data_IF_061183630008
#
_entry.id   IF_061183630008
#
_cell.length_a   1.000
_cell.length_b   1.000
_cell.length_c   1.000
_cell.angle_alpha   90.00
_cell.angle_beta   90.00
_cell.angle_gamma   90.00
#
_symmetry.space_group_name_H-M   'P 1'
#
loop_
_entity.id
_entity.type
_entity.pdbx_description
1 polymer ?
#
# COMPACT_ATOMS: atom_id res chain seq x y z
N UNK A 1 9.51 -21.86 0.46
CA UNK A 1 9.92 -20.07 0.85
C UNK A 1 9.06 -19.70 1.98
N UNK A 2 9.37 -19.39 3.28
CA UNK A 2 8.82 -18.66 4.33
C UNK A 2 8.43 -17.30 4.14
N UNK A 3 7.60 -16.89 5.40
CA UNK A 3 7.68 -15.41 5.75
C UNK A 3 7.45 -14.95 7.18
N UNK A 4 7.70 -13.18 7.21
CA UNK A 4 7.60 -13.03 8.61
C UNK A 4 6.87 -11.97 8.59
N UNK A 5 6.16 -11.57 9.38
CA UNK A 5 5.51 -9.87 9.92
C UNK A 5 6.60 -9.00 9.85
N UNK A 6 6.79 -8.32 8.94
CA UNK A 6 7.45 -7.26 9.26
C UNK A 6 6.74 -5.62 9.95
N UNK A 7 5.54 -5.77 9.38
CA UNK A 7 4.97 -4.33 9.92
C UNK A 7 3.55 -4.35 9.58
N UNK A 8 2.83 -3.77 10.52
CA UNK A 8 1.61 -3.50 9.90
C UNK A 8 1.35 -2.11 9.41
N UNK A 9 1.17 -1.54 8.05
CA UNK A 9 0.66 -0.14 7.72
C UNK A 9 -0.52 0.31 7.58
N UNK A 10 -1.10 1.48 8.02
CA UNK A 10 -2.56 1.96 7.55
C UNK A 10 -2.11 3.55 6.91
N UNK A 11 -2.87 3.16 6.24
CA UNK A 11 -2.58 4.94 5.67
C UNK A 11 -4.10 5.65 5.01
N UNK A 12 -3.73 6.60 5.90
CA UNK A 12 -4.94 7.67 5.26
C UNK A 12 -4.61 8.47 3.94
N UNK A 13 -5.77 8.68 3.11
CA UNK A 13 -6.11 9.11 1.63
C UNK A 13 -6.18 10.47 1.84
N UNK A 14 -5.55 11.66 0.99
CA UNK A 14 -6.70 12.33 0.92
C UNK A 14 -7.36 12.41 -0.72
N UNK A 15 -7.66 13.56 -0.83
CA UNK A 15 -9.22 13.67 -1.95
C UNK A 15 -8.16 13.03 -2.94
N UNK A 16 -9.04 12.08 -4.13
CA UNK A 16 -8.54 12.01 -5.20
C UNK A 16 -8.76 12.49 -6.08
N UNK A 17 -7.19 12.62 -7.33
CA UNK A 17 -7.28 13.12 -8.42
C UNK A 17 -7.76 12.19 -9.59
N UNK A 18 -9.30 12.28 -10.20
CA UNK A 18 -9.15 11.56 -11.60
C UNK A 18 -8.93 12.00 -12.67
N UNK A 19 -8.20 11.61 -13.51
CA UNK A 19 -7.72 12.11 -14.43
C UNK A 19 -8.56 11.47 -15.63
N UNK A 20 -9.07 10.27 -15.26
CA UNK A 20 -10.26 9.34 -16.15
C UNK A 20 -9.13 8.07 -17.14
N UNK A 21 -10.26 7.97 -18.34
CA UNK A 21 -10.06 7.40 -19.19
C UNK A 21 -8.78 7.52 -20.17
N UNK A 22 -7.70 6.63 -19.76
CA UNK A 22 -6.46 6.90 -20.90
C UNK A 22 -6.04 5.52 -21.52
N UNK A 23 -5.15 5.95 -22.46
CA UNK A 23 -5.04 4.52 -23.30
C UNK A 23 -4.77 3.56 -22.26
N UNK A 24 -4.12 3.14 -21.49
CA UNK A 24 -3.67 2.19 -20.79
C UNK A 24 -5.19 1.57 -19.55
N UNK A 25 -6.30 2.49 -19.69
CA UNK A 25 -7.39 2.19 -18.69
C UNK A 25 -7.62 3.55 -17.74
N UNK A 26 -8.28 3.19 -16.84
CA UNK A 26 -8.81 4.47 -15.96
C UNK A 26 -7.46 5.05 -14.98
N UNK A 27 -7.30 6.29 -15.28
CA UNK A 27 -5.80 6.46 -14.04
C UNK A 27 -7.04 7.60 -13.22
N UNK A 28 -6.56 7.65 -11.94
CA UNK A 28 -6.49 8.13 -10.83
C UNK A 28 -5.24 8.21 -9.82
N UNK A 29 -4.89 9.08 -9.55
CA UNK A 29 -4.08 9.61 -7.96
C UNK A 29 -4.70 9.47 -6.83
N UNK A 30 -4.07 8.62 -5.83
CA UNK A 30 -4.53 8.75 -4.54
C UNK A 30 -3.64 9.66 -3.56
N UNK A 31 -3.21 10.67 -3.32
CA UNK A 31 -2.39 11.53 -2.45
C UNK A 31 -2.53 10.88 -1.20
N UNK A 32 -1.28 10.52 -0.56
CA UNK A 32 -1.63 10.28 0.96
C UNK A 32 -1.36 11.49 1.97
N UNK A 33 -2.13 11.50 2.91
CA UNK A 33 -2.37 12.43 3.31
C UNK A 33 -1.58 12.21 5.12
N UNK A 34 -1.42 11.07 5.69
CA UNK A 34 -0.71 10.51 6.80
C UNK A 34 -1.09 8.91 6.67
N UNK A 35 -0.48 8.49 8.01
CA UNK A 35 -0.59 7.12 8.29
C UNK A 35 0.39 6.74 9.54
N UNK A 36 -0.15 5.33 9.36
CA UNK A 36 1.22 4.97 10.78
C UNK A 36 1.60 3.61 10.57
N UNK A 37 2.47 2.75 10.87
CA UNK A 37 3.55 1.50 10.69
C UNK A 37 4.03 0.97 11.94
N UNK A 38 3.96 0.11 12.22
CA UNK A 38 4.04 -0.76 13.59
C UNK A 38 4.58 -2.00 13.62
N UNK A 39 5.97 -2.67 13.58
CA UNK A 39 6.41 -4.30 13.85
C UNK A 39 7.19 -4.38 14.92
N UNK A 40 8.22 -5.69 14.66
CA UNK A 40 9.20 -5.85 15.97
C UNK A 40 9.96 -5.12 16.07
N UNK A 41 10.09 -4.72 14.51
CA UNK A 41 11.65 -3.68 14.54
C UNK A 41 11.78 -2.80 14.08
N UNK A 42 9.87 -2.41 14.15
CA UNK A 42 10.50 -0.92 13.38
C UNK A 42 8.91 -0.43 13.94
N UNK A 43 9.13 1.10 13.87
CA UNK A 43 7.47 2.08 14.13
C UNK A 43 7.62 3.24 13.42
N UNK A 44 6.26 3.88 13.13
CA UNK A 44 6.60 5.23 12.91
C UNK A 44 5.49 5.73 12.33
N UNK A 45 5.61 6.67 11.43
CA UNK A 45 4.49 7.46 10.46
C UNK A 45 4.91 7.30 9.19
N UNK A 46 3.73 7.35 8.15
CA UNK A 46 3.49 7.80 7.16
C UNK A 46 4.18 8.78 6.55
N UNK A 47 4.73 9.18 6.35
CA UNK A 47 4.61 11.02 5.97
C UNK A 47 4.00 11.64 4.37
N UNK A 48 3.19 12.58 4.56
CA UNK A 48 2.49 13.17 3.53
C UNK A 48 3.44 13.39 2.09
N UNK A 49 2.58 13.64 0.91
CA UNK A 49 3.93 13.97 0.07
C UNK A 49 3.99 12.80 -1.23
N UNK A 50 3.60 11.80 -0.51
CA UNK A 50 3.83 10.48 -1.85
C UNK A 50 1.74 10.40 -2.17
N UNK A 51 1.75 9.02 -2.92
CA UNK A 51 0.39 8.58 -3.62
C UNK A 51 0.86 7.21 -3.71
N UNK A 52 -0.44 7.15 -4.34
CA UNK A 52 -0.59 6.06 -5.05
C UNK A 52 -1.42 6.35 -6.54
N UNK A 53 -0.30 6.15 -7.39
CA UNK A 53 -0.64 6.29 -9.11
C UNK A 53 -1.66 4.98 -9.65
N UNK A 54 -2.72 4.73 -9.20
CA UNK A 54 -3.73 3.42 -9.33
C UNK A 54 -3.91 3.89 -11.41
N UNK A 55 -4.35 2.63 -11.87
CA UNK A 55 -4.48 2.32 -12.93
C UNK A 55 -5.48 0.85 -12.61
N UNK A 56 -6.82 1.37 -13.37
CA UNK A 56 -7.86 0.63 -13.09
C UNK A 56 -8.37 -0.30 -15.04
N UNK A 57 -7.30 -0.92 -15.24
CA UNK A 57 -7.18 -2.16 -16.53
C UNK A 57 -8.98 -2.50 -17.04
N UNK A 58 -8.80 -2.56 -18.50
CA UNK A 58 -10.14 -3.08 -18.82
C UNK A 58 -10.61 -4.45 -18.56
N UNK A 59 -9.82 -5.30 -17.90
CA UNK A 59 -9.85 -6.94 -17.36
C UNK A 59 -10.57 -6.14 -16.20
N UNK A 60 -10.79 -5.29 -15.74
CA UNK A 60 -11.13 -5.09 -14.13
C UNK A 60 -10.43 -5.12 -13.09
N UNK A 61 -8.90 -5.22 -13.54
CA UNK A 61 -7.64 -5.12 -12.31
C UNK A 61 -7.40 -4.03 -11.85
N UNK A 62 -7.27 -3.67 -10.85
CA UNK A 62 -6.41 -2.57 -10.50
C UNK A 62 -5.03 -2.43 -10.34
N UNK A 63 -4.46 -1.58 -10.68
CA UNK A 63 -2.85 -1.81 -10.49
C UNK A 63 -2.61 -0.83 -9.60
N UNK A 64 -2.09 -0.84 -8.64
CA UNK A 64 -1.51 -0.04 -7.60
C UNK A 64 0.00 0.18 -7.84
N UNK A 65 0.12 1.43 -7.82
CA UNK A 65 1.75 1.76 -8.03
C UNK A 65 2.01 2.92 -6.89
N UNK A 66 2.62 2.59 -5.71
CA UNK A 66 2.14 3.54 -4.06
C UNK A 66 4.06 3.63 -4.15
N UNK A 67 4.16 4.92 -3.68
CA UNK A 67 5.26 5.69 -3.29
C UNK A 67 5.14 6.25 -2.05
N UNK A 68 6.01 6.03 -0.85
CA UNK A 68 5.62 6.93 0.46
C UNK A 68 7.28 7.40 0.82
N UNK A 69 7.19 7.76 1.52
CA UNK A 69 8.18 8.18 2.75
C UNK A 69 7.78 7.90 4.11
N UNK A 70 8.59 6.96 4.81
CA UNK A 70 8.31 6.39 6.36
C UNK A 70 9.54 7.06 7.23
N UNK A 71 8.75 7.62 8.15
CA UNK A 71 9.68 8.31 9.13
C UNK A 71 9.32 7.66 10.61
N UNK A 72 10.34 6.86 11.34
CA UNK A 72 10.81 5.89 12.32
C UNK A 72 10.48 6.80 13.26
N UNK A 73 10.18 6.25 14.61
CA UNK A 73 9.93 7.20 15.88
C UNK A 73 11.50 7.77 16.44
N UNK A 74 12.28 7.16 15.82
CA UNK A 74 13.75 7.32 16.30
C UNK A 74 13.99 8.42 15.06
N UNK A 75 13.69 8.67 14.24
CA UNK A 75 13.50 10.11 13.10
C UNK A 75 14.38 9.34 11.60
N UNK A 76 14.50 8.03 11.36
CA UNK A 76 14.45 7.34 10.42
C UNK A 76 14.04 7.53 9.33
N UNK A 77 14.58 8.39 7.52
CA UNK A 77 13.55 8.52 6.89
C UNK A 77 14.20 6.99 6.27
N UNK A 78 12.86 6.48 5.62
CA UNK A 78 12.53 5.09 4.81
C UNK A 78 11.37 5.22 3.61
N UNK A 79 12.28 5.17 2.06
CA UNK A 79 11.44 4.87 1.04
C UNK A 79 11.31 4.13 0.93
N UNK A 80 9.32 3.92 -0.06
CA UNK A 80 9.02 2.84 0.02
C UNK A 80 8.10 2.78 -0.83
N UNK A 81 8.52 1.47 -2.26
CA UNK A 81 7.94 1.48 -3.04
C UNK A 81 6.78 0.60 -3.34
N UNK A 82 5.97 0.14 -3.86
CA UNK A 82 5.12 -1.00 -3.79
C UNK A 82 4.31 -0.92 -4.51
N UNK A 83 4.12 -2.18 -5.56
CA UNK A 83 3.43 -2.07 -6.87
C UNK A 83 2.40 -3.20 -6.14
N UNK A 84 1.36 -3.34 -6.82
CA UNK A 84 0.04 -4.33 -6.03
C UNK A 84 -1.68 -4.30 -7.39
N UNK A 85 -2.16 -5.70 -7.49
CA UNK A 85 -3.00 -5.64 -7.66
C UNK A 85 -4.26 -5.87 -6.99
N UNK A 86 -5.39 -5.14 -7.64
CA UNK A 86 -6.86 -5.42 -6.73
C UNK A 86 -7.43 -6.19 -7.37
N UNK A 87 -8.31 -6.72 -7.22
CA UNK A 87 -9.47 -7.89 -8.20
C UNK A 87 -10.37 -8.38 -7.31
N UNK A 88 -11.87 -8.75 -7.77
CA UNK A 88 -12.72 -10.00 -7.03
C UNK A 88 -13.71 -10.13 -7.80
N UNK A 89 -14.62 -10.56 -7.78
CA UNK A 89 -16.37 -10.71 -7.57
C UNK A 89 -16.99 -8.69 -7.92
N UNK A 90 -17.77 -8.72 -8.95
CA UNK A 90 -18.14 -7.18 -9.54
C UNK A 90 -18.66 -6.61 -7.84
N UNK A 91 -20.06 -7.34 -7.29
CA UNK A 91 -20.42 -7.10 -6.33
C UNK A 91 -19.36 -5.91 -5.34
N UNK A 92 -18.71 -7.26 -4.77
CA UNK A 92 -17.60 -6.96 -3.77
C UNK A 92 -16.70 -5.88 -4.12
N UNK A 93 -16.65 -5.47 -5.54
CA UNK A 93 -15.65 -4.48 -6.05
C UNK A 93 -17.10 -3.02 -6.03
N UNK A 94 -17.97 -3.05 -5.99
CA UNK A 94 -19.11 -2.09 -5.92
C UNK A 94 -19.47 -1.67 -4.48
N UNK A 95 -19.22 -2.47 -3.75
CA UNK A 95 -19.22 -2.41 -2.19
C UNK A 95 -18.06 -1.87 -1.55
N UNK A 96 -16.67 -1.90 -1.80
CA UNK A 96 -15.62 -1.49 -1.97
C UNK A 96 -15.68 0.20 -2.37
N UNK A 97 -16.63 0.14 -3.27
CA UNK A 97 -16.04 1.91 -4.26
C UNK A 97 -17.38 2.74 -3.53
N UNK A 98 -18.44 1.84 -2.30
CA UNK A 98 -19.29 2.55 -1.59
C UNK A 98 -18.70 2.62 -0.20
N UNK A 99 -17.15 2.98 -0.22
CA UNK A 99 -16.42 2.95 0.93
C UNK A 99 -17.05 1.73 2.14
N UNK A 100 -17.84 0.65 1.98
CA UNK A 100 -18.30 -0.53 2.54
C UNK A 100 -17.14 -1.16 3.53
N UNK A 101 -17.13 -1.83 4.75
CA UNK A 101 -16.13 -2.44 4.65
C UNK A 101 -16.35 -3.98 4.34
N UNK A 102 -15.41 -4.56 3.98
CA UNK A 102 -16.10 -5.79 2.82
C UNK A 102 -14.49 -7.22 3.65
N UNK A 103 -14.63 -8.28 4.11
CA UNK A 103 -13.58 -9.18 4.60
C UNK A 103 -12.58 -9.08 3.35
N UNK A 104 -11.35 -8.86 3.67
CA UNK A 104 -10.34 -9.17 2.63
C UNK A 104 -10.10 -10.56 2.29
N UNK A 105 -10.66 -11.37 2.35
CA UNK A 105 -11.16 -12.75 2.06
C UNK A 105 -11.92 -13.26 -0.03
N UNK A 106 -12.47 -11.93 0.67
CA UNK A 106 -13.43 -11.75 -0.24
C UNK A 106 -12.75 -11.38 -1.80
N UNK A 107 -11.65 -10.79 -1.81
CA UNK A 107 -11.35 -10.08 -2.88
C UNK A 107 -9.49 -10.36 -2.90
N UNK A 108 -8.80 -10.54 -4.25
CA UNK A 108 -7.50 -10.10 -3.95
C UNK A 108 -6.81 -8.67 -4.34
N UNK A 109 -5.87 -9.04 -2.75
CA UNK A 109 -5.43 -7.55 -2.77
C UNK A 109 -4.01 -7.42 -2.38
N UNK A 110 -2.81 -7.80 -3.04
CA UNK A 110 -1.85 -7.78 -3.10
C UNK A 110 -0.49 -7.19 -3.36
N UNK A 111 0.05 -6.55 -2.61
CA UNK A 111 1.49 -5.88 -3.07
C UNK A 111 2.63 -6.50 -3.04
N UNK A 112 3.65 -6.24 -3.32
CA UNK A 112 5.55 -5.97 -3.42
C UNK A 112 5.88 -5.02 -2.87
N UNK A 113 5.97 -4.42 -1.94
CA UNK A 113 6.61 -3.95 -1.37
C UNK A 113 8.18 -3.69 -0.85
N UNK A 114 9.00 -2.53 -1.39
CA UNK A 114 10.61 -2.66 -1.74
C UNK A 114 10.97 -1.62 -0.65
N UNK A 115 11.94 -1.68 -0.13
CA UNK A 115 12.18 -0.44 0.68
C UNK A 115 13.88 -0.04 1.03
N UNK A 116 13.99 1.10 0.97
CA UNK A 116 15.37 1.91 0.89
C UNK A 116 15.70 2.95 2.14
N UNK A 117 16.87 3.01 2.37
CA UNK A 117 17.20 3.36 3.82
C UNK A 117 19.08 4.30 4.12
N UNK A 118 19.13 5.14 4.20
CA UNK A 118 20.83 5.45 4.12
C UNK A 118 21.05 4.92 6.02
N UNK A 119 19.91 4.54 6.80
CA UNK A 119 19.99 4.95 8.45
C UNK A 119 20.63 3.56 8.70
N UNK A 120 21.55 3.21 9.23
CA UNK A 120 22.56 1.95 9.62
C UNK A 120 21.64 1.25 10.60
N UNK A 121 20.63 1.45 11.37
CA UNK A 121 19.74 0.75 12.00
C UNK A 121 18.85 -0.28 11.57
N UNK A 122 18.57 0.47 10.30
CA UNK A 122 17.23 -0.39 9.58
C UNK A 122 17.77 -0.65 7.93
N UNK A 123 18.99 -0.70 8.10
CA UNK A 123 19.98 -0.88 6.72
C UNK A 123 19.41 -2.50 6.27
N UNK A 124 18.86 -3.49 7.22
CA UNK A 124 18.44 -4.54 6.91
C UNK A 124 17.12 -4.60 5.88
N UNK A 125 16.45 -3.29 5.80
CA UNK A 125 15.51 -3.19 4.91
C UNK A 125 16.02 -3.49 3.09
N UNK A 126 17.00 -3.01 3.29
CA UNK A 126 17.66 -2.68 1.80
C UNK A 126 18.11 -4.13 1.15
N UNK A 127 18.02 -5.40 2.27
CA UNK A 127 18.54 -6.34 1.58
C UNK A 127 17.63 -7.56 1.81
N UNK A 128 15.78 -7.05 1.50
CA UNK A 128 15.15 -7.96 1.66
C UNK A 128 14.06 -7.89 0.69
N UNK A 129 13.19 -8.85 0.61
CA UNK A 129 11.87 -8.61 -0.14
C UNK A 129 10.83 -9.07 0.50
N UNK A 130 9.90 -8.23 0.06
CA UNK A 130 8.99 -8.52 1.03
C UNK A 130 7.20 -8.54 0.22
N UNK A 131 6.55 -8.99 0.71
CA UNK A 131 4.94 -9.55 -0.07
C UNK A 131 3.93 -8.47 1.38
N UNK A 132 2.91 -8.22 0.42
CA UNK A 132 1.97 -8.31 1.23
C UNK A 132 0.31 -8.39 1.39
N UNK A 133 -0.52 -8.10 1.58
CA UNK A 133 -1.67 -8.42 2.17
C UNK A 133 -2.40 -7.20 2.00
N UNK A 134 -3.51 -6.35 1.37
CA UNK A 134 -4.23 -5.41 1.86
C UNK A 134 -5.43 -5.45 2.06
N UNK A 135 -6.19 -4.56 3.35
CA UNK A 135 -7.44 -4.50 3.50
C UNK A 135 -8.10 -3.35 3.09
N UNK A 136 -8.84 -3.27 2.15
CA UNK A 136 -9.26 -1.81 1.96
C UNK A 136 -10.42 -1.10 2.74
N UNK A 137 -10.43 -0.22 3.26
CA UNK A 137 -11.09 0.52 4.17
C UNK A 137 -11.55 2.00 3.58
N UNK A 138 -12.54 2.43 3.92
CA UNK A 138 -12.91 3.67 3.71
C UNK A 138 -12.00 5.31 3.61
N UNK A 139 -11.27 5.07 4.47
CA UNK A 139 -10.52 6.03 5.09
C UNK A 139 -8.95 6.04 4.06
N UNK A 140 -8.69 4.68 4.06
CA UNK A 140 -7.74 3.70 3.11
C UNK A 140 -7.30 2.96 3.52
N UNK A 141 -6.21 2.52 2.67
CA UNK A 141 -5.74 0.78 2.89
C UNK A 141 -5.12 0.52 3.97
N UNK A 142 -5.38 -0.91 4.79
CA UNK A 142 -4.20 -1.31 5.74
C UNK A 142 -3.79 -2.50 5.41
N UNK A 143 -2.26 -2.43 5.60
CA UNK A 143 -1.51 -3.46 4.45
C UNK A 143 -0.80 -4.16 6.03
N UNK A 144 -0.74 -5.53 5.68
CA UNK A 144 -0.16 -6.40 6.22
C UNK A 144 1.41 -6.63 5.68
N UNK A 145 2.42 -6.72 6.02
CA UNK A 145 3.61 -6.79 5.36
C UNK A 145 4.54 -7.66 5.92
N UNK A 146 4.74 -8.66 5.37
CA UNK A 146 6.15 -9.75 5.86
C UNK A 146 7.19 -10.07 4.28
N UNK A 147 8.25 -9.71 5.32
CA UNK A 147 9.76 -9.63 5.00
C UNK A 147 9.66 -11.60 4.40
N UNK A 148 10.11 -11.52 3.14
CA UNK A 148 10.43 -13.24 2.82
C UNK A 148 11.85 -13.48 3.29
N UNK A 149 11.60 -14.85 3.64
CA UNK A 149 13.03 -15.40 4.18
C UNK A 149 14.06 -16.10 3.61
#
# INVERSE_FOLDING_TARGET
MNTRLLMTMQVELAARQTIGMVPHGTRVTAPIASGHFEGPRLRGRVLPGGGDWTLLRADGVLELDLRVTLETDDGALIHMSSFGLRHGPSEVIAALARGENVDPAMYYFRTAPRFETSHTKYAFLNRLLAVSSGDRRAAGPIYSIDEIL
#
